data_IF_549206300986
#
_entry.id   IF_549206300986
#
_cell.length_a   1.000
_cell.length_b   1.000
_cell.length_c   1.000
_cell.angle_alpha   90.00
_cell.angle_beta   90.00
_cell.angle_gamma   90.00
#
_symmetry.space_group_name_H-M   'P 1'
#
loop_
_entity.id
_entity.type
_entity.pdbx_description
1 polymer ?
#
# COMPACT_ATOMS: atom_id res chain seq x y z
N UNK A 1 -15.69 19.15 22.97
CA UNK A 1 -14.34 19.26 21.59
C UNK A 1 -13.44 18.96 22.64
N UNK A 2 -12.78 17.45 21.93
CA UNK A 2 -11.56 16.63 22.71
C UNK A 2 -10.62 15.98 21.58
N UNK A 3 -9.81 16.04 22.12
CA UNK A 3 -8.10 15.55 21.37
C UNK A 3 -8.28 13.84 20.94
N UNK A 4 -8.83 13.23 19.58
CA UNK A 4 -8.76 12.41 19.46
C UNK A 4 -7.38 11.72 19.58
N UNK A 5 -7.44 10.20 19.73
CA UNK A 5 -5.89 9.68 19.89
C UNK A 5 -6.10 8.36 19.54
N UNK A 6 -5.13 7.65 18.69
CA UNK A 6 -5.44 6.25 17.89
C UNK A 6 -4.00 6.11 18.24
N UNK A 7 -3.99 4.37 18.83
CA UNK A 7 -2.77 3.94 18.57
C UNK A 7 -2.60 3.09 17.36
N UNK A 8 -1.36 3.55 16.49
CA UNK A 8 -0.97 3.10 15.82
C UNK A 8 0.34 1.45 15.36
N UNK A 9 0.22 0.83 14.58
CA UNK A 9 1.16 -0.16 14.70
C UNK A 9 2.05 -0.28 13.22
N UNK A 10 3.39 -0.57 13.42
CA UNK A 10 4.24 -1.23 12.42
C UNK A 10 4.63 -0.19 11.31
N UNK A 11 4.27 1.52 11.74
CA UNK A 11 5.14 2.55 10.95
C UNK A 11 6.48 2.52 11.21
N UNK A 12 7.09 2.26 10.66
CA UNK A 12 8.70 2.26 10.76
C UNK A 12 9.44 3.20 9.94
N UNK A 13 9.00 4.26 9.64
CA UNK A 13 9.28 5.38 8.86
C UNK A 13 10.19 6.68 10.14
N UNK A 14 10.61 7.54 9.65
CA UNK A 14 11.02 8.43 10.24
C UNK A 14 9.87 10.38 10.39
N UNK A 15 9.91 10.75 11.09
CA UNK A 15 9.48 12.11 11.31
C UNK A 15 9.85 13.41 10.26
N UNK A 16 9.03 14.41 10.17
CA UNK A 16 9.75 15.37 9.74
C UNK A 16 10.13 16.79 10.51
N UNK A 17 9.22 16.59 11.53
CA UNK A 17 9.39 17.70 12.89
C UNK A 17 10.45 17.12 13.74
N UNK A 18 11.17 17.72 14.73
CA UNK A 18 11.88 17.57 15.38
C UNK A 18 11.19 17.56 17.13
N UNK A 19 11.38 16.57 17.67
CA UNK A 19 10.72 16.76 19.39
C UNK A 19 12.17 16.60 19.97
N UNK A 20 12.26 17.47 21.03
CA UNK A 20 13.18 17.28 22.16
C UNK A 20 13.24 16.16 23.31
N UNK A 21 13.56 15.78 24.00
CA UNK A 21 13.55 14.03 24.96
C UNK A 21 14.84 14.58 25.37
N UNK A 22 15.09 15.20 26.91
CA UNK A 22 15.92 16.17 27.42
C UNK A 22 17.07 16.42 26.67
N UNK A 23 18.15 15.54 26.36
CA UNK A 23 18.99 16.02 25.71
C UNK A 23 19.44 15.52 24.24
N UNK A 24 18.51 14.23 24.19
CA UNK A 24 18.12 13.92 22.48
C UNK A 24 17.77 14.79 21.38
N UNK A 25 17.73 14.69 20.95
CA UNK A 25 16.55 15.58 19.03
C UNK A 25 16.45 14.31 18.00
N UNK A 26 15.15 13.68 18.36
CA UNK A 26 14.18 12.83 17.01
C UNK A 26 13.71 13.65 16.28
N UNK A 27 13.87 12.85 15.15
CA UNK A 27 12.42 13.35 13.95
C UNK A 27 11.65 11.96 14.26
N UNK A 28 10.68 12.37 14.83
CA UNK A 28 9.39 11.79 15.26
C UNK A 28 8.22 11.82 14.69
N UNK A 29 7.98 13.20 14.46
CA UNK A 29 6.85 14.11 14.18
C UNK A 29 6.25 14.06 12.71
N UNK A 30 5.17 13.12 12.24
CA UNK A 30 4.57 13.97 11.03
C UNK A 30 3.67 14.98 11.34
N UNK A 31 3.62 16.18 10.77
CA UNK A 31 1.94 16.95 10.87
C UNK A 31 1.55 16.86 8.92
N UNK A 32 0.32 16.68 9.29
CA UNK A 32 -0.32 16.95 7.81
C UNK A 32 -1.45 17.25 8.00
N UNK A 33 -2.27 17.58 6.75
CA UNK A 33 -4.08 18.49 6.57
C UNK A 33 -4.36 17.30 5.85
N UNK A 34 -5.35 16.51 5.63
CA UNK A 34 -6.23 15.59 5.10
C UNK A 34 -7.82 16.00 5.37
N UNK A 35 -8.29 16.08 4.29
CA UNK A 35 -9.84 16.41 4.37
C UNK A 35 -9.84 17.75 5.21
N UNK A 36 -9.35 18.92 5.25
CA UNK A 36 -9.65 19.94 6.40
C UNK A 36 -9.54 19.45 7.34
N UNK A 37 -8.31 18.17 7.60
CA UNK A 37 -8.44 17.82 9.46
C UNK A 37 -6.82 17.82 9.75
N UNK A 38 -6.23 18.35 10.65
CA UNK A 38 -4.75 17.97 10.71
C UNK A 38 -4.93 17.25 11.66
N UNK A 39 -3.74 16.49 10.89
CA UNK A 39 -3.53 14.89 11.82
C UNK A 39 -1.83 14.94 12.22
N UNK A 40 -1.68 14.70 13.35
CA UNK A 40 -0.51 14.68 13.75
C UNK A 40 -0.06 12.93 13.92
N UNK A 41 1.09 12.45 13.66
CA UNK A 41 1.52 11.08 13.94
C UNK A 41 3.26 11.46 14.34
N UNK A 42 2.91 10.84 16.14
CA UNK A 42 3.78 10.63 16.58
C UNK A 42 4.49 9.02 16.93
N UNK A 43 5.65 8.99 16.32
CA UNK A 43 6.32 7.66 16.46
C UNK A 43 7.20 7.86 18.07
N UNK A 44 6.67 6.47 18.02
CA UNK A 44 8.09 6.48 19.71
C UNK A 44 9.24 6.41 19.41
N UNK A 45 10.25 6.79 20.79
CA UNK A 45 11.67 6.89 20.69
C UNK A 45 11.76 5.50 20.25
N UNK A 46 11.73 5.04 21.26
CA UNK A 46 12.60 3.32 21.10
C UNK A 46 12.23 2.74 19.56
N UNK A 47 11.26 3.15 18.34
CA UNK A 47 11.47 2.80 17.05
C UNK A 47 12.49 3.47 16.31
N UNK A 48 12.85 4.87 16.88
CA UNK A 48 13.61 5.99 15.89
C UNK A 48 15.01 5.40 16.46
N UNK A 49 15.14 5.07 17.48
CA UNK A 49 16.71 5.42 18.19
C UNK A 49 16.96 3.47 18.29
N UNK A 50 16.45 2.93 18.07
CA UNK A 50 16.92 1.95 18.47
C UNK A 50 16.34 0.22 17.52
N UNK A 51 16.41 0.26 16.06
CA UNK A 51 15.66 0.21 14.66
C UNK A 51 15.75 -1.28 14.74
N UNK A 52 17.19 -1.88 15.04
CA UNK A 52 17.55 -3.39 15.31
C UNK A 52 16.83 -3.89 16.92
N UNK A 53 16.57 -3.64 17.64
CA UNK A 53 15.69 -3.45 18.78
C UNK A 53 14.13 -4.08 18.67
N UNK A 54 13.66 -3.70 17.39
CA UNK A 54 12.55 -3.86 16.84
C UNK A 54 12.33 -5.11 16.75
N UNK A 55 11.38 -6.21 17.08
CA UNK A 55 11.41 -7.52 16.62
C UNK A 55 10.63 -7.98 15.49
N UNK A 56 11.29 -7.58 14.67
CA UNK A 56 10.81 -8.29 12.66
C UNK A 56 10.04 -9.21 13.29
N UNK A 57 8.71 -9.31 12.21
CA UNK A 57 7.26 -10.56 11.94
C UNK A 57 6.89 -9.99 13.55
N UNK A 58 6.34 -9.24 14.64
CA UNK A 58 5.92 -9.25 15.39
C UNK A 58 5.35 -7.98 15.25
N UNK A 59 4.00 -7.97 15.54
CA UNK A 59 3.20 -6.54 15.75
C UNK A 59 4.07 -5.76 17.36
N UNK A 60 3.89 -4.38 16.54
CA UNK A 60 4.21 -3.33 17.75
C UNK A 60 3.61 -2.38 17.24
N UNK A 61 3.17 -1.46 18.48
CA UNK A 61 2.70 -0.09 18.55
C UNK A 61 3.38 0.53 18.32
N UNK A 62 3.61 1.35 17.03
CA UNK A 62 5.03 2.23 17.12
C UNK A 62 4.75 3.85 16.72
N UNK A 63 3.51 4.22 16.81
CA UNK A 63 3.01 5.13 16.62
C UNK A 63 1.76 5.75 17.50
N UNK A 64 1.28 6.68 18.01
CA UNK A 64 0.25 7.82 18.24
C UNK A 64 0.06 8.76 16.90
N UNK A 65 -1.27 8.64 16.84
CA UNK A 65 -2.11 9.67 15.72
C UNK A 65 -3.17 10.36 16.63
N UNK A 66 -3.06 11.72 16.67
CA UNK A 66 -3.51 12.70 17.17
C UNK A 66 -4.01 13.57 16.35
N UNK A 67 -5.80 13.73 16.20
CA UNK A 67 -6.43 15.04 15.97
C UNK A 67 -6.94 15.83 16.71
N UNK A 68 -6.55 17.13 16.47
CA UNK A 68 -7.27 18.07 17.54
C UNK A 68 -8.91 18.29 17.54
N UNK A 69 -9.52 19.11 18.66
CA UNK A 69 -10.07 19.77 18.37
C UNK A 69 -11.59 18.97 17.83
N UNK A 70 -11.84 17.87 18.28
CA UNK A 70 -12.44 16.58 17.27
C UNK A 70 -13.96 17.20 18.27
N UNK A 71 -14.96 16.69 17.40
CA UNK A 71 -16.86 16.99 18.01
C UNK A 71 -17.17 15.22 18.18
N UNK A 72 -17.98 14.84 19.68
CA UNK A 72 -18.16 13.61 19.59
C UNK A 72 -18.71 12.90 18.48
N UNK A 73 -19.79 13.44 17.83
CA UNK A 73 -20.15 13.20 16.38
C UNK A 73 -19.64 12.79 15.26
N UNK A 74 -18.09 13.55 15.20
CA UNK A 74 -17.12 13.58 14.02
C UNK A 74 -16.55 12.31 14.41
N UNK A 75 -16.15 11.74 15.49
CA UNK A 75 -15.24 10.56 15.93
C UNK A 75 -14.92 9.58 14.96
N UNK A 76 -16.42 8.68 14.50
CA UNK A 76 -16.28 7.97 13.61
C UNK A 76 -15.70 8.47 12.03
N UNK A 77 -16.27 9.08 11.59
CA UNK A 77 -15.68 10.55 10.19
C UNK A 77 -14.21 9.88 10.80
N UNK A 78 -13.46 10.73 11.91
CA UNK A 78 -11.88 10.95 12.16
C UNK A 78 -11.20 9.17 11.61
N UNK A 79 -11.75 8.43 12.68
CA UNK A 79 -11.47 6.87 12.08
C UNK A 79 -10.98 6.67 10.92
N UNK A 80 -12.38 6.96 9.95
CA UNK A 80 -12.21 6.29 8.77
C UNK A 80 -11.08 7.35 8.10
N UNK A 81 -10.90 8.41 8.28
CA UNK A 81 -9.39 9.11 8.07
C UNK A 81 -8.37 8.56 8.18
N UNK A 82 -8.32 7.92 9.38
CA UNK A 82 -6.65 7.30 10.05
C UNK A 82 -6.68 6.42 9.53
N UNK A 83 -7.59 5.69 9.20
CA UNK A 83 -7.65 3.90 8.75
C UNK A 83 -7.01 4.72 6.95
N UNK A 84 -7.65 5.32 6.47
CA UNK A 84 -6.98 5.13 4.80
C UNK A 84 -6.01 6.10 5.10
N UNK A 85 -5.07 6.26 6.08
CA UNK A 85 -3.84 7.37 6.29
C UNK A 85 -3.30 5.73 6.34
N UNK A 86 -3.26 5.11 7.47
CA UNK A 86 -2.58 3.40 7.59
C UNK A 86 -2.47 2.72 6.32
N UNK A 87 -3.65 2.85 5.82
CA UNK A 87 -3.38 2.33 3.96
C UNK A 87 -2.33 2.58 3.10
N UNK A 88 -2.46 3.75 3.45
CA UNK A 88 -1.34 4.88 2.47
C UNK A 88 0.81 4.31 2.90
N UNK A 89 0.15 4.51 4.01
CA UNK A 89 1.33 4.39 4.93
C UNK A 89 2.21 2.84 4.67
N UNK A 90 1.17 1.74 4.64
CA UNK A 90 1.32 0.10 4.34
C UNK A 90 1.90 0.16 2.74
N UNK A 91 1.36 0.98 2.26
CA UNK A 91 1.68 1.01 0.83
C UNK A 91 3.12 1.93 0.66
N UNK A 92 3.17 2.61 1.59
CA UNK A 92 4.68 3.56 0.84
C UNK A 92 5.68 2.41 1.82
N UNK A 93 5.45 2.05 2.95
CA UNK A 93 7.02 1.26 3.83
C UNK A 93 6.46 -0.49 3.72
N UNK A 94 5.95 -1.08 3.11
CA UNK A 94 5.49 -2.18 2.85
C UNK A 94 5.56 -2.76 3.52
N UNK A 95 5.04 -2.75 5.18
CA UNK A 95 4.71 -2.82 6.18
C UNK A 95 3.06 -2.97 6.30
N UNK A 96 2.20 -3.47 7.33
CA UNK A 96 0.91 -3.67 7.66
C UNK A 96 0.93 -2.65 9.02
N UNK A 97 0.77 -1.52 8.35
CA UNK A 97 0.17 -0.10 9.16
C UNK A 97 -1.21 -0.40 9.39
N UNK A 98 -1.59 -0.08 10.71
CA UNK A 98 -2.83 -0.12 10.93
C UNK A 98 -3.41 0.30 12.73
N UNK A 99 -4.49 0.93 13.03
CA UNK A 99 -4.77 1.19 14.09
C UNK A 99 -5.65 0.22 14.84
N UNK A 100 -4.90 0.34 16.27
CA UNK A 100 -5.39 -0.89 17.10
C UNK A 100 -6.24 -0.65 18.24
N UNK A 101 -5.70 0.69 18.21
CA UNK A 101 -7.40 1.30 19.57
C UNK A 101 -7.27 2.82 19.35
N UNK A 102 -8.07 3.37 20.33
CA UNK A 102 -8.18 4.96 20.13
C UNK A 102 -9.00 5.32 21.70
N UNK A 103 -8.42 6.35 22.42
CA UNK A 103 -9.15 7.24 23.38
C UNK A 103 -9.65 8.98 22.91
N UNK A 104 -10.95 8.87 23.40
CA UNK A 104 -11.11 10.16 23.38
C UNK A 104 -11.96 11.04 24.30
N UNK A 105 -10.90 11.61 24.99
CA UNK A 105 -11.03 12.07 26.34
C UNK A 105 -12.09 13.37 26.33
N UNK A 106 -13.51 12.85 26.09
CA UNK A 106 -14.30 13.93 26.76
C UNK A 106 -15.24 13.89 27.33
N UNK A 107 -15.21 13.05 28.31
CA UNK A 107 -16.08 12.53 29.43
C UNK A 107 -16.85 11.52 29.39
N UNK A 108 -17.24 10.82 27.46
CA UNK A 108 -18.11 9.95 27.52
C UNK A 108 -17.62 8.39 26.94
N UNK A 109 -16.75 8.19 27.42
CA UNK A 109 -16.19 7.13 27.55
C UNK A 109 -15.63 6.03 26.33
N UNK A 110 -15.62 7.09 25.40
CA UNK A 110 -15.80 6.68 24.03
C UNK A 110 -14.16 6.25 24.13
N UNK A 111 -13.65 5.06 23.67
CA UNK A 111 -12.72 4.35 23.20
C UNK A 111 -12.81 3.01 22.88
N UNK A 112 -12.17 2.35 22.10
CA UNK A 112 -12.10 1.07 22.17
C UNK A 112 -9.74 0.60 21.81
N UNK A 113 -10.21 -0.85 21.94
CA UNK A 113 -8.92 -1.47 21.71
C UNK A 113 -9.44 -2.78 20.97
N UNK A 114 -8.66 -3.10 20.01
CA UNK A 114 -8.61 -5.00 19.03
C UNK A 114 -7.65 -5.22 19.04
N UNK A 115 -7.57 -6.52 19.50
CA UNK A 115 -6.61 -7.67 18.87
C UNK A 115 -6.59 -7.43 17.59
N UNK A 116 -5.31 -6.74 17.10
CA UNK A 116 -4.57 -6.91 15.39
C UNK A 116 -3.58 -8.00 14.84
N UNK A 117 -4.00 -8.07 13.71
CA UNK A 117 -2.71 -9.14 13.06
C UNK A 117 -1.54 -7.98 12.05
N UNK A 118 -0.89 -8.81 12.57
CA UNK A 118 0.34 -7.84 11.34
C UNK A 118 1.67 -8.29 11.80
N UNK A 119 2.53 -8.09 10.76
CA UNK A 119 4.20 -8.02 10.83
C UNK A 119 4.85 -7.04 10.72
N UNK A 120 6.00 -6.18 11.69
CA UNK A 120 6.40 -5.50 11.50
C UNK A 120 7.22 -5.60 10.17
N UNK A 121 7.61 -4.72 8.75
CA UNK A 121 8.92 -5.12 7.53
C UNK A 121 9.34 -4.05 7.40
N UNK A 122 10.98 -4.21 7.61
CA UNK A 122 11.57 -2.85 6.34
C UNK A 122 11.70 -3.49 5.62
N UNK A 123 11.52 -3.96 4.49
CA UNK A 123 12.16 -4.31 3.30
C UNK A 123 11.77 -3.74 2.06
N UNK A 124 12.58 -2.86 1.20
CA UNK A 124 12.44 -2.34 0.24
C UNK A 124 11.52 -1.58 0.21
N UNK A 125 10.79 -0.32 1.03
CA UNK A 125 9.86 0.38 0.64
C UNK A 125 9.46 0.96 -0.77
N UNK A 126 7.90 1.54 -0.72
CA UNK A 126 7.81 2.27 -2.30
C UNK A 126 8.34 3.62 -2.12
N UNK A 127 8.11 4.03 -0.96
CA UNK A 127 8.46 5.95 -0.68
C UNK A 127 9.72 5.66 0.25
N UNK A 128 10.74 6.87 0.38
CA UNK A 128 11.83 7.07 1.04
C UNK A 128 11.00 7.37 2.64
N UNK A 129 10.52 6.13 3.44
CA UNK A 129 9.59 6.03 4.65
C UNK A 129 10.82 6.80 5.95
N UNK A 130 12.17 6.89 5.18
CA UNK A 130 13.47 7.24 6.77
C UNK A 130 13.10 9.38 6.43
N UNK A 131 12.71 9.35 5.33
CA UNK A 131 12.43 11.40 5.09
C UNK A 131 11.08 10.91 5.19
N UNK A 132 10.75 12.05 6.42
CA UNK A 132 9.27 12.64 6.70
C UNK A 132 8.80 13.35 5.72
N UNK A 133 9.42 14.22 4.94
CA UNK A 133 9.07 14.74 3.74
C UNK A 133 8.49 14.23 2.94
N UNK A 134 8.62 13.12 2.22
CA UNK A 134 8.72 12.15 1.54
C UNK A 134 7.28 11.50 1.56
N UNK A 135 6.76 11.01 2.93
CA UNK A 135 5.79 10.22 3.33
C UNK A 135 4.76 11.69 3.11
N UNK A 136 5.08 12.29 4.15
CA UNK A 136 3.84 13.60 3.99
C UNK A 136 3.61 13.96 2.39
N UNK A 137 4.87 14.08 1.76
CA UNK A 137 4.26 14.66 0.14
C UNK A 137 3.29 13.80 -0.60
N UNK A 138 3.94 12.46 -0.27
CA UNK A 138 3.06 11.76 -0.71
C UNK A 138 1.60 10.95 0.16
N UNK A 139 1.05 11.27 1.45
CA UNK A 139 0.13 11.27 1.91
C UNK A 139 -0.76 12.12 1.21
N UNK A 140 -0.32 13.54 1.19
CA UNK A 140 -0.93 14.61 0.72
C UNK A 140 -1.37 14.41 -0.97
N UNK A 141 -0.38 14.09 -1.80
CA UNK A 141 -0.98 13.90 -3.34
C UNK A 141 -1.70 12.72 -3.43
N UNK A 142 -1.54 11.75 -2.80
CA UNK A 142 -2.25 10.30 -2.89
C UNK A 142 -3.59 10.31 -2.29
N UNK A 143 -4.00 11.08 -0.89
CA UNK A 143 -5.36 10.97 -0.07
C UNK A 143 -6.49 11.27 -0.79
N UNK A 144 -6.94 12.15 -1.56
CA UNK A 144 -7.72 12.33 -2.15
C UNK A 144 -8.41 11.56 -3.20
N UNK A 145 -7.46 11.03 -4.14
CA UNK A 145 -7.64 9.84 -5.21
C UNK A 145 -7.80 8.24 -4.74
N UNK A 146 -7.01 8.17 -3.18
CA UNK A 146 -7.12 6.64 -2.60
C UNK A 146 -8.90 6.62 -2.18
N UNK A 147 -9.10 7.68 -1.15
CA UNK A 147 -10.30 8.19 -1.29
C UNK A 147 -11.78 7.52 -2.29
N UNK A 148 -11.61 8.14 -3.22
CA UNK A 148 -12.32 8.22 -4.39
C UNK A 148 -12.07 6.71 -4.98
N UNK A 149 -11.21 6.12 -4.83
CA UNK A 149 -10.67 4.75 -5.62
C UNK A 149 -10.51 3.60 -4.75
N UNK A 150 -10.83 3.66 -3.34
CA UNK A 150 -10.68 2.58 -2.50
C UNK A 150 -11.62 1.05 -2.60
N UNK A 151 -12.84 1.80 -2.62
CA UNK A 151 -13.86 0.78 -3.09
C UNK A 151 -13.68 0.13 -4.46
N UNK A 152 -13.90 0.72 -5.47
CA UNK A 152 -14.01 0.54 -7.53
C UNK A 152 -12.67 -0.33 -7.37
N UNK A 153 -11.72 0.05 -6.73
CA UNK A 153 -10.24 -0.33 -7.75
C UNK A 153 -9.75 -1.50 -6.12
N UNK A 154 -10.63 -1.98 -5.40
CA UNK A 154 -10.30 -2.74 -4.09
C UNK A 154 -8.96 -2.44 -3.31
N UNK A 155 -8.56 -0.82 -3.32
CA UNK A 155 -7.23 -0.99 -3.29
C UNK A 155 -6.72 -1.39 -2.03
N UNK A 156 -7.29 -1.29 -0.98
CA UNK A 156 -6.91 -1.94 0.67
C UNK A 156 -6.54 -3.84 0.24
N UNK A 157 -7.36 -4.25 -0.92
CA UNK A 157 -7.19 -5.94 -0.87
C UNK A 157 -5.38 -5.87 -1.45
N UNK A 158 -5.40 -4.87 -2.60
CA UNK A 158 -4.16 -4.72 -3.18
C UNK A 158 -3.15 -4.23 -2.30
N UNK A 159 -3.39 -3.87 -1.97
CA UNK A 159 -1.99 -3.13 -0.48
C UNK A 159 -1.40 -4.50 0.29
N UNK A 160 -2.99 -4.84 0.81
CA UNK A 160 -2.89 -6.07 1.71
C UNK A 160 -1.66 -7.13 0.80
N UNK A 161 -2.24 -7.35 -0.25
CA UNK A 161 -1.39 -8.12 -0.91
C UNK A 161 -0.09 -8.01 -1.28
N UNK A 162 0.14 -6.85 -1.44
CA UNK A 162 1.07 -6.24 -1.50
C UNK A 162 1.99 -6.61 -0.87
N UNK A 163 1.71 -6.32 0.98
CA UNK A 163 2.62 -6.84 2.07
C UNK A 163 2.32 -8.03 2.45
N UNK A 164 1.50 -8.81 2.15
CA UNK A 164 1.59 -10.15 2.11
C UNK A 164 2.76 -10.49 1.68
N UNK A 165 2.92 -10.48 0.10
CA UNK A 165 4.09 -10.96 -0.70
C UNK A 165 5.31 -10.72 -0.48
N UNK A 166 5.34 -10.03 0.64
CA UNK A 166 7.08 -9.29 1.44
C UNK A 166 6.98 -10.19 2.73
N UNK A 167 6.06 -11.19 2.70
CA UNK A 167 6.13 -11.69 4.42
C UNK A 167 7.68 -12.32 4.67
N UNK A 168 8.37 -12.60 5.51
CA UNK A 168 9.32 -13.60 5.65
C UNK A 168 9.36 -14.82 5.54
N UNK A 169 10.33 -15.21 5.13
CA UNK A 169 10.30 -17.15 4.77
C UNK A 169 8.98 -17.62 3.92
N UNK A 170 8.67 -16.68 2.89
CA UNK A 170 7.89 -16.93 2.17
C UNK A 170 8.09 -17.46 0.31
N UNK A 171 8.61 -18.51 0.47
CA UNK A 171 8.87 -19.27 -1.15
C UNK A 171 8.58 -18.24 -2.24
N UNK A 172 9.10 -18.00 -3.23
CA UNK A 172 8.99 -17.23 -3.89
C UNK A 172 8.02 -17.61 -5.28
N UNK A 173 7.48 -18.71 -5.58
CA UNK A 173 6.15 -19.08 -6.19
C UNK A 173 5.12 -18.67 -5.64
N UNK A 174 4.72 -18.40 -4.60
CA UNK A 174 4.08 -17.97 -3.51
C UNK A 174 3.96 -16.75 -3.56
N UNK A 175 5.09 -15.94 -3.25
CA UNK A 175 5.04 -14.62 -4.10
C UNK A 175 5.04 -14.40 -5.19
N UNK A 176 4.92 -14.56 -5.99
CA UNK A 176 5.02 -14.05 -7.37
C UNK A 176 3.11 -15.06 -7.67
N UNK A 177 2.41 -15.98 -7.06
CA UNK A 177 1.11 -16.07 -7.00
C UNK A 177 0.38 -14.97 -6.52
N UNK A 178 0.79 -14.65 -5.64
CA UNK A 178 0.42 -13.13 -4.82
C UNK A 178 0.26 -12.27 -5.77
N UNK A 179 1.68 -11.64 -6.28
CA UNK A 179 1.41 -10.82 -7.15
C UNK A 179 0.74 -10.94 -8.55
N UNK A 180 1.05 -11.93 -9.01
CA UNK A 180 -0.19 -11.98 -10.04
C UNK A 180 -1.84 -11.98 -9.82
N UNK A 181 -2.20 -12.42 -8.57
CA UNK A 181 -3.59 -12.40 -7.90
C UNK A 181 -3.47 -10.50 -8.14
N UNK A 182 -2.54 -9.50 -7.37
CA UNK A 182 -3.02 -8.36 -7.70
C UNK A 182 -3.52 -7.75 -8.97
N UNK A 183 -2.56 -8.41 -9.96
CA UNK A 183 -2.35 -8.28 -11.50
C UNK A 183 -3.80 -8.48 -11.42
N UNK A 184 -4.30 -9.64 -11.62
CA UNK A 184 -5.59 -9.95 -11.84
C UNK A 184 -6.70 -9.20 -11.25
N UNK A 185 -6.29 -8.35 -9.60
CA UNK A 185 -7.69 -7.78 -9.35
C UNK A 185 -7.72 -6.16 -9.66
N UNK A 186 -6.43 -5.80 -10.35
CA UNK A 186 -6.06 -4.38 -10.41
C UNK A 186 -6.73 -4.47 -12.27
N UNK A 187 -6.65 -5.72 -13.43
CA UNK A 187 -6.97 -5.74 -14.25
C UNK A 187 -8.85 -5.88 -14.61
N UNK A 188 -9.02 -6.81 -13.21
CA UNK A 188 -10.96 -7.08 -12.68
C UNK A 188 -11.22 -5.65 -12.69
N UNK A 189 -10.73 -4.84 -11.92
CA UNK A 189 -11.62 -3.59 -11.38
C UNK A 189 -11.33 -2.46 -12.40
N UNK A 190 -10.21 -2.36 -13.09
CA UNK A 190 -10.42 -1.49 -14.63
C UNK A 190 -11.09 -2.08 -15.44
N UNK A 191 -11.32 -2.84 -16.23
CA UNK A 191 -12.30 -3.41 -17.01
C UNK A 191 -13.54 -3.23 -17.15
N UNK A 192 -14.13 -3.41 -15.11
CA UNK A 192 -15.29 -3.10 -14.44
C UNK A 192 -15.47 -1.60 -14.87
N UNK A 193 -13.91 -0.76 -14.11
CA UNK A 193 -14.55 0.72 -14.02
C UNK A 193 -14.47 1.66 -15.82
N UNK A 194 -13.95 0.53 -17.19
CA UNK A 194 -14.33 0.84 -18.76
C UNK A 194 -15.16 0.50 -18.96
N UNK A 195 -16.31 -0.21 -18.50
CA UNK A 195 -17.24 -0.95 -18.89
C UNK A 195 -17.47 -1.53 -19.81
N UNK A 196 -15.94 -2.55 -19.55
CA UNK A 196 -15.68 -3.92 -20.40
C UNK A 196 -16.95 -4.75 -19.87
N UNK A 197 -17.62 -5.23 -21.01
CA UNK A 197 -18.62 -6.62 -20.00
C UNK A 197 -18.03 -7.91 -19.63
N UNK A 198 -18.26 -8.58 -19.18
CA UNK A 198 -18.36 -9.36 -17.97
C UNK A 198 -19.61 -10.67 -18.49
N UNK A 199 -19.25 -11.36 -19.45
CA UNK A 199 -19.93 -12.74 -19.64
C UNK A 199 -19.18 -13.68 -19.60
N UNK A 200 -20.05 -14.65 -19.32
CA UNK A 200 -19.28 -16.09 -19.46
C UNK A 200 -18.35 -16.47 -18.68
N UNK A 201 -17.66 -15.63 -17.23
CA UNK A 201 -16.29 -15.67 -16.93
C UNK A 201 -15.11 -15.17 -17.49
N UNK A 202 -15.31 -14.09 -18.90
CA UNK A 202 -14.46 -13.45 -19.70
C UNK A 202 -15.31 -12.06 -20.20
N UNK A 203 -13.95 -11.74 -20.09
CA UNK A 203 -14.64 -10.26 -20.31
C UNK A 203 -14.28 -10.02 -21.72
N UNK A 204 -15.26 -9.01 -22.89
CA UNK A 204 -15.49 -9.31 -24.00
C UNK A 204 -15.43 -7.83 -24.78
N UNK A 205 -14.86 -8.27 -26.02
CA UNK A 205 -14.96 -7.12 -27.13
C UNK A 205 -15.62 -6.33 -27.46
N UNK A 206 -16.97 -7.58 -28.01
CA UNK A 206 -18.48 -6.93 -28.25
C UNK A 206 -19.31 -7.89 -27.09
N UNK A 207 -20.55 -6.74 -27.13
CA UNK A 207 -21.78 -7.31 -26.38
C UNK A 207 -22.05 -8.08 -26.43
N UNK A 208 -22.05 -8.90 -28.22
CA UNK A 208 -22.53 -10.41 -28.20
C UNK A 208 -21.62 -10.93 -29.27
N UNK A 209 -21.14 -11.75 -28.40
CA UNK A 209 -19.82 -12.71 -29.15
C UNK A 209 -20.45 -13.81 -29.71
N UNK A 210 -19.63 -13.88 -30.62
CA UNK A 210 -19.88 -14.84 -32.21
C UNK A 210 -19.17 -15.99 -32.35
N UNK A 211 -18.01 -15.91 -31.29
CA UNK A 211 -16.59 -16.62 -31.56
C UNK A 211 -16.04 -16.59 -30.56
N UNK A 212 -15.01 -17.85 -30.07
CA UNK A 212 -13.99 -17.48 -28.45
C UNK A 212 -12.95 -16.66 -28.95
N UNK A 213 -12.79 -16.02 -30.05
CA UNK A 213 -11.56 -15.02 -30.40
C UNK A 213 -12.60 -13.11 -29.76
N UNK A 214 -13.30 -13.29 -29.19
CA UNK A 214 -14.08 -12.25 -28.80
C UNK A 214 -14.17 -11.86 -27.24
N UNK A 215 -13.11 -12.59 -26.56
CA UNK A 215 -12.88 -12.23 -25.73
C UNK A 215 -11.37 -11.61 -25.28
N UNK A 216 -11.14 -10.59 -24.03
CA UNK A 216 -10.00 -10.28 -24.03
C UNK A 216 -9.04 -10.95 -23.47
N UNK A 217 -7.75 -11.43 -23.63
CA UNK A 217 -6.86 -12.00 -22.50
C UNK A 217 -6.48 -11.03 -21.30
N UNK A 218 -5.75 -11.91 -20.55
CA UNK A 218 -4.85 -11.61 -19.49
C UNK A 218 -3.87 -9.96 -20.24
N UNK A 219 -2.92 -10.19 -21.29
CA UNK A 219 -1.90 -9.56 -21.43
C UNK A 219 -2.28 -8.17 -21.80
N UNK A 220 -3.79 -8.55 -22.84
CA UNK A 220 -4.35 -7.78 -23.30
C UNK A 220 -5.06 -6.25 -22.76
N UNK A 221 -5.84 -6.81 -21.44
CA UNK A 221 -6.78 -5.77 -20.41
C UNK A 221 -5.43 -5.52 -19.45
N UNK A 222 -4.47 -5.90 -19.27
CA UNK A 222 -3.30 -5.54 -18.43
C UNK A 222 -2.56 -4.30 -19.19
N UNK A 223 -2.15 -4.54 -20.74
CA UNK A 223 -1.54 -3.64 -21.40
C UNK A 223 -2.86 -2.09 -21.74
N UNK A 224 -3.59 -2.16 -21.91
CA UNK A 224 -4.61 -1.63 -21.55
C UNK A 224 -4.88 -0.97 -20.53
N UNK A 225 -4.61 -0.95 -19.03
CA UNK A 225 -4.90 -0.92 -17.99
C UNK A 225 -3.25 0.35 -17.47
N UNK A 226 -2.14 0.09 -18.59
CA UNK A 226 -0.79 0.21 -17.99
C UNK A 226 -0.98 1.31 -18.89
N UNK A 227 -1.43 1.30 -20.20
CA UNK A 227 -1.50 2.48 -21.44
C UNK A 227 -2.36 3.92 -20.78
N UNK A 228 -3.66 3.40 -20.15
CA UNK A 228 -4.13 4.21 -19.72
C UNK A 228 -3.71 5.08 -18.65
N UNK A 229 -2.75 4.39 -17.51
CA UNK A 229 -2.10 5.20 -16.81
C UNK A 229 -0.54 6.00 -17.35
N UNK A 230 -0.13 5.73 -18.64
CA UNK A 230 0.53 6.21 -19.17
C UNK A 230 1.81 5.41 -19.37
N UNK A 231 1.98 4.22 -18.59
CA UNK A 231 2.99 3.11 -19.05
C UNK A 231 3.15 2.19 -20.08
N UNK A 232 4.58 2.27 -20.75
CA UNK A 232 4.31 1.16 -21.30
C UNK A 232 5.33 -0.05 -20.80
N UNK A 233 5.22 -1.28 -21.18
CA UNK A 233 5.57 -2.11 -20.66
C UNK A 233 5.39 -3.62 -21.08
N UNK A 234 6.65 -4.37 -21.07
CA UNK A 234 6.41 -5.77 -21.74
C UNK A 234 6.03 -6.86 -20.88
N UNK A 235 4.76 -7.33 -21.47
CA UNK A 235 3.79 -7.74 -20.33
C UNK A 235 4.20 -9.69 -21.07
N UNK A 236 4.84 -10.15 -21.95
CA UNK A 236 5.49 -11.45 -22.38
C UNK A 236 5.50 -12.15 -21.42
N UNK A 237 6.55 -12.04 -21.07
CA UNK A 237 7.16 -13.16 -19.93
C UNK A 237 6.65 -13.14 -18.65
N UNK A 238 5.86 -11.84 -18.30
CA UNK A 238 4.77 -12.25 -16.97
C UNK A 238 3.59 -12.59 -17.41
N UNK A 239 3.16 -12.47 -18.16
CA UNK A 239 1.78 -13.49 -18.64
C UNK A 239 2.40 -15.42 -18.83
N UNK A 240 3.41 -15.21 -19.90
CA UNK A 240 4.09 -16.87 -19.65
C UNK A 240 3.97 -17.37 -18.49
N UNK A 241 4.79 -16.74 -17.51
CA UNK A 241 5.59 -17.10 -16.26
C UNK A 241 4.21 -17.39 -15.04
N UNK A 242 2.93 -16.57 -15.07
CA UNK A 242 1.36 -16.93 -14.42
C UNK A 242 1.09 -17.68 -14.99
N UNK A 243 0.57 -18.11 -16.51
CA UNK A 243 0.38 -18.82 -17.21
C UNK A 243 1.18 -20.47 -16.50
N UNK A 244 2.50 -20.18 -16.62
CA UNK A 244 3.09 -21.51 -15.99
C UNK A 244 2.98 -21.74 -15.25
N UNK A 245 2.84 -20.83 -13.97
CA UNK A 245 2.82 -21.31 -12.12
C UNK A 245 1.31 -21.77 -12.06
N UNK A 246 0.30 -21.43 -12.37
CA UNK A 246 -1.21 -21.37 -12.36
C UNK A 246 -1.56 -22.60 -12.81
N UNK A 247 -0.86 -23.25 -13.89
CA UNK A 247 -0.84 -24.63 -14.36
C UNK A 247 -0.42 -25.89 -13.87
N UNK A 248 0.71 -26.06 -13.50
CA UNK A 248 2.11 -26.39 -12.76
C UNK A 248 2.34 -26.50 -11.68
N UNK A 249 2.02 -25.38 -10.98
CA UNK A 249 1.79 -25.41 -9.60
C UNK A 249 3.60 -24.53 -9.36
N UNK A 250 4.68 -24.69 -9.68
CA UNK A 250 5.49 -24.31 -9.83
C UNK A 250 6.05 -24.03 -11.55
N UNK A 251 7.01 -23.35 -11.72
CA UNK A 251 7.82 -22.61 -12.93
C UNK A 251 8.66 -23.58 -12.82
N UNK A 252 9.63 -24.13 -14.15
CA UNK A 252 11.24 -25.15 -14.08
C UNK A 252 12.10 -24.42 -14.64
N UNK A 253 12.00 -22.39 -14.29
CA UNK A 253 12.65 -21.55 -14.52
C UNK A 253 13.67 -21.65 -13.12
N UNK A 254 14.46 -20.86 -13.83
CA UNK A 254 15.95 -20.66 -12.71
C UNK A 254 14.92 -19.89 -10.93
N UNK A 255 15.52 -20.18 -10.14
CA UNK A 255 15.43 -19.08 -9.08
C UNK A 255 15.30 -17.69 -9.46
N UNK A 256 16.78 -17.39 -9.75
CA UNK A 256 17.50 -16.17 -10.44
C UNK A 256 16.15 -15.47 -11.54
N UNK A 257 16.08 -16.10 -12.33
CA UNK A 257 15.29 -15.84 -13.44
C UNK A 257 13.82 -15.37 -12.54
N UNK A 258 13.15 -16.11 -11.82
CA UNK A 258 12.00 -16.09 -10.82
C UNK A 258 12.07 -14.78 -10.03
N UNK A 259 12.97 -14.20 -9.43
CA UNK A 259 13.36 -13.27 -8.68
C UNK A 259 13.28 -11.92 -9.08
N UNK A 260 14.26 -11.75 -10.66
CA UNK A 260 14.20 -11.01 -11.64
C UNK A 260 13.09 -10.68 -12.00
N UNK A 261 12.28 -11.84 -12.42
CA UNK A 261 10.53 -11.28 -13.02
C UNK A 261 9.91 -10.97 -11.81
N UNK A 262 10.12 -11.46 -9.97
CA UNK A 262 9.04 -10.69 -9.10
C UNK A 262 9.25 -9.30 -9.14
N UNK A 263 10.91 -9.06 -8.96
CA UNK A 263 11.13 -7.55 -8.94
C UNK A 263 10.64 -6.99 -10.08
N UNK A 264 10.34 -7.20 -11.21
CA UNK A 264 9.87 -6.83 -12.01
C UNK A 264 8.35 -6.19 -11.99
N UNK A 265 7.99 -7.53 -11.66
CA UNK A 265 6.39 -6.94 -11.78
C UNK A 265 6.45 -6.27 -10.23
N UNK A 266 6.93 -5.67 -9.16
CA UNK A 266 6.57 -5.33 -8.00
C UNK A 266 7.10 -3.88 -8.65
N UNK A 267 8.19 -3.64 -9.33
CA UNK A 267 7.81 -1.97 -9.97
C UNK A 267 6.64 -2.10 -11.02
N UNK A 268 6.22 -2.48 -11.67
CA UNK A 268 5.15 -2.37 -12.72
C UNK A 268 3.85 -2.06 -11.54
N UNK A 269 4.10 -3.05 -10.37
CA UNK A 269 2.33 -3.05 -9.75
C UNK A 269 2.39 -1.25 -8.62
N UNK A 270 4.05 -0.94 -8.28
CA UNK A 270 4.18 -0.32 -7.41
C UNK A 270 4.24 1.86 -8.51
N UNK A 271 4.68 1.06 -9.53
CA UNK A 271 4.81 2.48 -10.64
C UNK A 271 2.74 3.12 -10.67
N UNK A 272 2.14 1.37 -11.22
CA UNK A 272 1.11 1.74 -11.74
C UNK A 272 0.19 2.27 -10.29
N UNK A 273 -0.04 1.76 -9.13
CA UNK A 273 -0.56 2.44 -8.29
C UNK A 273 -0.33 3.72 -7.96
N UNK A 274 0.94 4.35 -8.03
CA UNK A 274 1.63 5.26 -7.18
C UNK A 274 0.65 6.80 -8.82
N UNK A 275 0.88 6.25 -9.80
CA UNK A 275 -0.06 6.87 -11.07
C UNK A 275 -1.49 6.78 -11.02
N UNK A 276 -1.95 5.95 -10.53
CA UNK A 276 -3.22 5.54 -10.35
C UNK A 276 -3.68 6.65 -9.08
N UNK A 277 -2.58 6.67 -8.12
CA UNK A 277 -2.68 7.39 -6.60
C UNK A 277 -3.17 9.27 -7.27
N UNK A 278 -1.84 9.70 -8.45
CA UNK A 278 -1.77 10.89 -9.11
C UNK A 278 -0.54 11.45 -8.24
N UNK A 279 0.23 10.38 -7.51
CA UNK A 279 1.79 11.04 -7.02
C UNK A 279 2.29 11.66 -7.73
N UNK A 280 3.45 12.91 -7.40
CA UNK A 280 4.26 13.28 -8.39
C UNK A 280 5.74 13.65 -7.84
N UNK A 281 6.34 12.60 -6.86
CA UNK A 281 7.20 12.77 -5.87
C UNK A 281 8.21 11.73 -6.99
N UNK A 282 9.05 11.01 -5.87
CA UNK A 282 9.82 10.06 -6.10
C UNK A 282 9.85 9.36 -5.55
N UNK A 283 9.67 7.82 -6.25
CA UNK A 283 9.69 6.76 -5.34
C UNK A 283 10.85 5.58 -5.34
N UNK A 284 10.85 4.69 -4.76
CA UNK A 284 11.94 3.83 -5.28
C UNK A 284 11.51 2.35 -5.70
N UNK A 285 12.53 2.24 -6.55
CA UNK A 285 12.52 1.25 -7.42
C UNK A 285 12.74 0.18 -6.49
N UNK A 286 11.88 -1.09 -6.70
CA UNK A 286 12.25 -2.58 -5.59
C UNK A 286 13.24 -3.54 -6.76
N UNK A 287 13.33 -3.61 -7.97
CA UNK A 287 14.40 -4.39 -8.28
C UNK A 287 15.77 -3.58 -8.35
N UNK A 288 15.88 -2.44 -7.63
CA UNK A 288 17.57 -1.45 -7.17
C UNK A 288 17.68 -2.43 -5.90
N UNK A 289 16.60 -2.57 -5.05
CA UNK A 289 16.71 -2.90 -3.79
C UNK A 289 16.36 -1.37 -2.76
N UNK A 290 15.48 -0.26 -3.52
CA UNK A 290 15.30 0.65 -3.01
C UNK A 290 16.45 1.66 -2.81
N UNK A 291 17.52 1.35 -3.74
CA UNK A 291 18.45 2.00 -3.59
C UNK A 291 17.89 3.53 -4.39
N UNK A 292 17.53 3.24 -5.48
CA UNK A 292 17.61 4.14 -6.88
C UNK A 292 15.88 5.11 -6.80
N UNK A 293 16.52 6.48 -6.60
CA UNK A 293 14.96 6.90 -6.74
C UNK A 293 14.68 7.52 -8.52
N UNK A 294 13.28 7.13 -8.66
CA UNK A 294 12.75 7.44 -9.96
C UNK A 294 11.93 8.26 -9.89
N UNK A 295 11.50 9.25 -10.58
CA UNK A 295 10.30 10.38 -10.64
C UNK A 295 9.46 10.13 -11.63
N UNK A 296 7.99 10.18 -11.52
CA UNK A 296 7.12 9.78 -11.46
C UNK A 296 6.53 10.36 -13.03
#
# INVERSE_FOLDING_TARGET
MADLRAQLINYLGCGHEITRYGNKVIRDTLNFECDSVRVKIVQREDVITNPHSIPFGQLIVTSSAIISNVRKEDVTSMLDILDRICWLLSFAGLSMVGRVGYEYPDGSGLGSSHAAIGEANFFRPTIDIADGKDVVGFINDCYEKYKLLESCRNLRVVIHYLVEAERRRQPLELKLIIAFTILESLKDTFARTEGIPYVNGFFRKVPKPTKGRDSFSFGELLSMMFTRSGMKTELKQVTALRNEIIHSGISRKSYSWKSEMYDYIHDLIREYLLRLLGYRGNYLTYSSGSNERRRL
#
